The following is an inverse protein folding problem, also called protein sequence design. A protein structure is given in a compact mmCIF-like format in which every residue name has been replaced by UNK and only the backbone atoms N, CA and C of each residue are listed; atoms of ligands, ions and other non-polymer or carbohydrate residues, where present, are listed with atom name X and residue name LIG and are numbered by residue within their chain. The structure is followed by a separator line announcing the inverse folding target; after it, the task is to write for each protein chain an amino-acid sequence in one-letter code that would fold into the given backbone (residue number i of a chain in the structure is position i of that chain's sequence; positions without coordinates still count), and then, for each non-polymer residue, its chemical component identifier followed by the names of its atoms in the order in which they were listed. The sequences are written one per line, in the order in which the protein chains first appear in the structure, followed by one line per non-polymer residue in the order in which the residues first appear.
data_IF_737609830518
#
_entry.id   IF_737609830518
#
_cell.length_a   1.000
_cell.length_b   1.000
_cell.length_c   1.000
_cell.angle_alpha   90.00
_cell.angle_beta   90.00
_cell.angle_gamma   90.00
#
_symmetry.space_group_name_H-M   'P 1'
#
loop_
_entity.id
_entity.type
_entity.pdbx_description
1 polymer ?
#
# COMPACT_ATOMS: atom_id res chain seq x y z
N UNK A 1 46.38 -55.14 -36.43
CA UNK A 1 46.86 -53.68 -36.55
C UNK A 1 46.08 -52.68 -36.67
N UNK A 2 46.11 -51.68 -35.40
CA UNK A 2 45.04 -50.48 -35.13
C UNK A 2 43.69 -51.01 -34.71
N UNK A 3 43.54 -51.02 -33.14
CA UNK A 3 43.13 -49.88 -32.20
C UNK A 3 42.13 -48.40 -33.20
N UNK A 4 41.24 -48.23 -32.79
CA UNK A 4 40.26 -48.04 -31.13
C UNK A 4 39.14 -48.03 -30.61
N UNK A 5 38.98 -48.26 -29.53
CA UNK A 5 37.44 -48.01 -28.81
C UNK A 5 36.68 -46.75 -28.99
N UNK A 6 35.43 -47.00 -29.27
CA UNK A 6 33.96 -46.21 -29.35
C UNK A 6 32.80 -45.91 -28.61
N UNK A 7 33.58 -45.59 -26.67
CA UNK A 7 32.26 -46.37 -25.87
C UNK A 7 30.81 -45.45 -26.32
N UNK A 8 30.12 -46.49 -26.13
CA UNK A 8 28.37 -46.34 -26.11
C UNK A 8 28.29 -45.73 -25.03
N UNK A 9 27.91 -43.71 -25.35
CA UNK A 9 27.18 -43.02 -23.91
C UNK A 9 25.91 -43.31 -23.68
N UNK A 10 25.72 -43.79 -22.81
CA UNK A 10 24.36 -43.83 -22.04
C UNK A 10 23.83 -42.75 -21.13
N UNK A 11 23.29 -41.89 -22.57
CA UNK A 11 22.38 -41.02 -21.76
C UNK A 11 21.59 -41.48 -21.02
N UNK A 12 22.35 -41.27 -19.09
CA UNK A 12 21.11 -40.95 -18.00
C UNK A 12 20.47 -39.54 -18.33
N UNK A 13 19.26 -39.66 -18.70
CA UNK A 13 18.45 -38.63 -18.35
C UNK A 13 18.05 -38.45 -17.34
N UNK A 14 18.68 -37.34 -16.43
CA UNK A 14 17.59 -37.51 -15.04
C UNK A 14 16.98 -36.37 -15.36
N UNK A 15 16.11 -36.78 -15.48
CA UNK A 15 14.40 -36.24 -15.24
C UNK A 15 14.52 -35.88 -13.39
N UNK A 16 15.06 -34.03 -13.78
CA UNK A 16 14.86 -33.75 -12.50
C UNK A 16 13.66 -32.65 -12.88
N UNK A 17 12.76 -33.49 -11.82
CA UNK A 17 11.60 -32.97 -11.67
C UNK A 17 11.64 -31.76 -10.96
N UNK A 18 11.48 -30.23 -11.58
CA UNK A 18 11.34 -29.01 -11.08
C UNK A 18 9.83 -29.19 -10.64
N UNK A 19 10.34 -29.18 -9.57
CA UNK A 19 8.49 -28.95 -8.48
C UNK A 19 8.65 -28.06 -8.81
N UNK A 20 7.49 -27.04 -9.65
CA UNK A 20 6.74 -25.64 -9.84
C UNK A 20 6.21 -25.93 -8.60
N UNK A 21 6.67 -25.08 -7.14
CA UNK A 21 5.80 -24.24 -6.54
C UNK A 21 5.03 -23.16 -7.41
N UNK A 22 3.77 -23.69 -7.56
CA UNK A 22 3.10 -22.61 -7.69
C UNK A 22 2.52 -22.19 -6.41
N UNK A 23 3.51 -20.93 -5.82
CA UNK A 23 2.68 -20.07 -4.55
C UNK A 23 1.34 -19.70 -5.35
N UNK A 24 0.43 -20.20 -4.79
CA UNK A 24 -0.83 -19.34 -5.26
C UNK A 24 -0.52 -17.71 -4.52
N UNK A 25 -0.16 -16.78 -5.55
CA UNK A 25 -0.65 -15.71 -5.41
C UNK A 25 -2.20 -15.35 -4.99
N UNK A 26 -2.46 -15.16 -3.50
CA UNK A 26 -3.81 -15.31 -2.91
C UNK A 26 -4.69 -14.03 -4.11
N UNK A 27 -5.26 -14.22 -4.83
CA UNK A 27 -6.05 -13.33 -5.59
C UNK A 27 -6.77 -12.56 -4.73
N UNK A 28 -5.89 -11.27 -4.65
CA UNK A 28 -6.93 -10.72 -3.59
C UNK A 28 -8.43 -10.13 -4.48
N UNK A 29 -9.13 -10.13 -4.15
CA UNK A 29 -10.84 -9.56 -4.28
C UNK A 29 -10.67 -8.84 -5.17
N UNK A 30 -11.10 -8.95 -6.36
CA UNK A 30 -10.81 -7.87 -7.43
C UNK A 30 -11.98 -6.86 -7.05
N UNK A 31 -11.85 -5.59 -6.39
CA UNK A 31 -12.64 -4.61 -5.74
C UNK A 31 -12.82 -3.81 -7.42
N UNK A 32 -13.92 -4.37 -7.95
CA UNK A 32 -14.42 -3.10 -9.21
C UNK A 32 -14.49 -2.05 -8.83
N UNK A 33 -13.32 -1.31 -9.95
CA UNK A 33 -13.36 -0.06 -10.30
C UNK A 33 -14.82 1.08 -10.14
N UNK A 34 -14.88 1.78 -9.40
CA UNK A 34 -16.13 2.53 -9.20
C UNK A 34 -16.20 3.90 -10.51
N UNK A 35 -17.40 3.84 -10.61
CA UNK A 35 -17.44 5.26 -11.78
C UNK A 35 -16.94 6.28 -11.01
N UNK A 36 -16.02 7.07 -11.51
CA UNK A 36 -15.93 8.59 -11.51
C UNK A 36 -16.69 9.75 -11.33
N UNK A 37 -18.39 9.48 -11.64
CA UNK A 37 -19.39 9.87 -11.01
C UNK A 37 -19.24 9.90 -9.68
N UNK A 38 -19.03 8.78 -8.81
CA UNK A 38 -19.08 8.87 -7.38
C UNK A 38 -18.39 8.85 -6.38
N UNK A 39 -17.53 9.96 -6.89
CA UNK A 39 -16.21 10.45 -6.10
C UNK A 39 -15.44 9.92 -5.02
N UNK A 40 -16.82 9.77 -3.91
CA UNK A 40 -15.87 9.32 -2.54
C UNK A 40 -16.05 7.61 -2.80
N UNK A 41 -16.71 7.34 -3.34
CA UNK A 41 -16.34 5.61 -3.60
C UNK A 41 -15.46 5.25 -4.29
N UNK A 42 -14.94 5.94 -5.48
CA UNK A 42 -13.51 6.08 -6.23
C UNK A 42 -12.76 6.61 -5.17
N UNK A 43 -12.31 7.06 -4.17
CA UNK A 43 -11.29 7.94 -2.96
C UNK A 43 -11.22 6.59 -2.48
N UNK A 44 -12.56 6.19 -1.97
CA UNK A 44 -12.13 4.72 -1.04
C UNK A 44 -12.06 3.61 -1.74
N UNK A 45 -12.03 3.07 -2.88
CA UNK A 45 -11.94 2.30 -3.34
C UNK A 45 -10.00 2.14 -3.53
N UNK A 46 -9.74 3.50 -3.97
CA UNK A 46 -8.28 3.58 -4.49
C UNK A 46 -7.56 3.26 -3.26
N UNK A 47 -7.79 3.73 -1.93
CA UNK A 47 -6.85 3.94 -0.79
C UNK A 47 -7.04 2.38 -0.36
N UNK A 48 -8.12 1.26 0.05
CA UNK A 48 -8.67 -0.32 -0.01
C UNK A 48 -8.16 -0.88 -0.80
N UNK A 49 -7.84 -0.68 -2.13
CA UNK A 49 -7.51 -1.29 -3.15
C UNK A 49 -5.62 -1.62 -2.87
N UNK A 50 -5.35 -0.09 -2.85
CA UNK A 50 -3.56 -0.28 -3.04
C UNK A 50 -3.09 -0.71 -1.57
N UNK A 51 -1.87 -1.42 -1.84
CA UNK A 51 -1.28 -1.83 0.02
C UNK A 51 -0.27 -0.33 0.10
N UNK A 52 0.40 0.14 -0.73
CA UNK A 52 1.42 1.31 -0.17
C UNK A 52 1.21 2.39 -0.98
N UNK A 53 1.91 3.52 -0.80
CA UNK A 53 1.88 5.04 -1.04
C UNK A 53 3.44 5.27 -1.05
N UNK A 54 3.14 6.57 -1.28
CA UNK A 54 4.34 7.88 -1.17
C UNK A 54 4.07 8.03 -0.03
N UNK A 55 4.69 8.27 1.42
CA UNK A 55 4.66 9.49 2.44
C UNK A 55 5.43 10.16 2.38
N UNK A 56 5.09 11.93 2.54
CA UNK A 56 5.78 13.04 2.12
C UNK A 56 5.77 13.70 3.66
N UNK A 57 6.89 14.08 3.85
CA UNK A 57 7.45 14.62 5.08
C UNK A 57 8.04 16.13 4.91
N UNK A 58 8.05 17.24 6.31
CA UNK A 58 8.74 17.99 6.14
C UNK A 58 10.71 17.28 6.92
N UNK A 59 11.47 17.13 5.77
CA UNK A 59 12.72 16.27 6.24
C UNK A 59 13.54 17.16 7.73
N UNK A 60 13.65 15.85 8.55
CA UNK A 60 15.04 16.84 9.76
C UNK A 60 16.36 16.47 9.60
N UNK A 61 16.01 14.92 8.52
CA UNK A 61 17.84 15.15 8.61
C UNK A 61 18.25 15.71 7.05
N UNK A 62 17.28 16.16 6.03
CA UNK A 62 17.66 17.42 5.21
C UNK A 62 17.49 18.83 5.39
N UNK A 63 17.04 19.00 6.63
CA UNK A 63 17.20 21.07 6.87
C UNK A 63 15.87 21.52 6.37
N UNK A 64 15.12 20.41 6.26
CA UNK A 64 13.48 20.92 5.94
C UNK A 64 12.77 20.43 4.46
N UNK A 65 13.89 19.97 3.87
CA UNK A 65 13.61 19.87 2.34
C UNK A 65 12.98 18.81 2.16
N UNK A 66 11.75 18.77 1.79
CA UNK A 66 10.62 17.51 1.56
C UNK A 66 11.18 16.12 1.16
N UNK A 67 11.07 15.22 1.15
CA UNK A 67 11.53 13.50 1.79
C UNK A 67 9.91 12.76 1.27
N UNK A 68 9.91 12.17 0.19
CA UNK A 68 9.47 11.31 0.50
C UNK A 68 9.73 9.91 0.16
N UNK A 69 9.13 8.49 1.02
CA UNK A 69 9.61 7.68 1.25
C UNK A 69 8.61 6.73 0.71
N UNK A 70 8.82 5.41 0.45
CA UNK A 70 7.67 4.55 0.45
C UNK A 70 7.14 3.43 1.60
N UNK A 71 6.04 3.50 1.68
CA UNK A 71 5.66 3.15 3.02
C UNK A 71 4.37 2.11 2.44
N UNK A 72 4.26 0.78 3.12
CA UNK A 72 3.49 0.16 3.27
C UNK A 72 1.94 0.48 4.06
N UNK A 73 1.14 0.24 3.68
CA UNK A 73 -0.48 1.13 4.54
C UNK A 73 -1.44 -0.04 4.26
N UNK A 74 -2.04 0.29 5.70
CA UNK A 74 -3.59 -0.67 4.97
C UNK A 74 -4.58 -0.02 6.11
N UNK A 75 -5.94 0.62 5.14
CA UNK A 75 -6.72 1.20 5.62
C UNK A 75 -7.76 0.40 6.61
N UNK A 76 -7.63 -0.97 7.07
CA UNK A 76 -8.45 -1.88 7.67
C UNK A 76 -8.33 -3.26 7.50
N UNK A 77 -8.78 -4.60 7.33
CA UNK A 77 -8.98 -5.79 7.27
C UNK A 77 -9.78 -5.63 5.86
N UNK A 78 -10.18 -6.27 4.89
CA UNK A 78 -11.19 -6.64 3.57
C UNK A 78 -12.36 -6.25 3.91
N UNK A 79 -13.17 -6.59 4.83
CA UNK A 79 -14.70 -6.37 5.46
C UNK A 79 -14.97 -5.22 6.00
N UNK A 80 -13.45 -4.54 6.61
CA UNK A 80 -13.82 -4.01 7.44
C UNK A 80 -12.61 -2.34 7.16
N UNK A 81 -12.84 -2.27 6.48
CA UNK A 81 -11.80 -1.26 5.89
C UNK A 81 -12.52 0.35 6.63
N UNK A 82 -11.72 1.27 7.03
CA UNK A 82 -12.51 2.91 7.88
C UNK A 82 -12.07 3.58 6.41
N UNK A 83 -11.38 3.23 5.72
CA UNK A 83 -10.58 4.59 4.60
C UNK A 83 -9.48 5.01 5.54
N UNK A 84 -9.46 5.27 7.08
CA UNK A 84 -7.94 5.73 7.78
C UNK A 84 -6.76 4.86 7.60
N UNK A 85 -5.42 5.24 6.69
CA UNK A 85 -4.85 4.80 6.60
C UNK A 85 -3.72 4.36 7.73
N UNK A 86 -3.26 3.29 7.92
CA UNK A 86 -2.46 2.67 9.15
C UNK A 86 -1.32 2.38 8.11
N UNK A 87 -0.17 2.71 9.41
CA UNK A 87 1.24 2.53 8.80
C UNK A 87 1.63 1.38 10.03
N UNK A 88 2.94 0.71 9.43
CA UNK A 88 3.85 -0.06 10.74
C UNK A 88 5.32 0.29 10.72
N UNK A 89 5.93 1.00 11.07
CA UNK A 89 7.14 2.05 10.55
C UNK A 89 8.04 2.18 12.35
N UNK A 90 9.33 1.82 11.89
CA UNK A 90 10.59 1.92 12.73
C UNK A 90 11.21 3.55 12.83
N UNK A 91 11.52 3.97 13.82
CA UNK A 91 12.23 5.25 14.19
C UNK A 91 13.41 4.81 13.90
N UNK A 92 14.37 3.60 13.13
CA UNK A 92 15.38 3.39 12.01
C UNK A 92 15.42 4.49 10.92
N UNK A 93 14.24 4.09 10.01
CA UNK A 93 13.79 5.11 8.95
C UNK A 93 13.65 6.60 9.13
N UNK A 94 14.00 7.63 8.07
CA UNK A 94 13.51 8.65 8.36
C UNK A 94 12.28 8.99 8.47
N UNK A 95 11.45 9.14 8.15
CA UNK A 95 9.49 9.25 8.13
C UNK A 95 9.18 9.18 9.61
N UNK A 96 9.46 7.94 10.33
CA UNK A 96 9.05 8.68 11.85
C UNK A 96 9.75 9.39 12.50
N UNK A 97 11.08 9.67 12.27
CA UNK A 97 11.96 10.54 13.33
C UNK A 97 11.49 11.82 12.35
N UNK A 98 11.20 12.21 10.95
CA UNK A 98 10.37 13.45 10.64
C UNK A 98 9.12 14.00 11.42
N UNK A 99 8.45 12.97 11.21
CA UNK A 99 6.87 12.79 12.33
C UNK A 99 6.97 13.03 13.47
N UNK A 100 7.83 12.76 14.43
CA UNK A 100 8.25 12.82 15.84
C UNK A 100 8.40 14.70 15.93
N UNK A 101 8.97 15.12 14.94
CA UNK A 101 9.36 17.01 14.84
C UNK A 101 7.88 17.41 14.28
N UNK A 102 7.53 17.07 13.38
CA UNK A 102 6.71 18.19 12.36
C UNK A 102 5.81 16.53 11.91
N UNK A 103 4.30 16.84 12.32
CA UNK A 103 3.86 15.38 12.13
C UNK A 103 2.64 15.33 10.69
N UNK A 104 2.94 16.70 10.07
CA UNK A 104 2.17 17.31 8.88
C UNK A 104 2.87 16.02 7.78
N UNK A 105 1.83 15.54 7.00
CA UNK A 105 2.68 14.57 5.93
C UNK A 105 1.49 14.76 4.93
N UNK A 106 1.29 13.99 3.90
CA UNK A 106 0.87 13.49 2.43
C UNK A 106 1.23 12.00 2.47
N UNK A 107 0.10 11.25 2.50
CA UNK A 107 0.24 9.63 1.68
C UNK A 107 -0.46 9.71 0.54
N UNK A 108 0.21 9.64 -0.82
CA UNK A 108 0.16 9.81 -2.36
C UNK A 108 -0.01 8.49 -2.70
N UNK A 109 -1.21 8.32 -3.45
CA UNK A 109 -1.32 6.82 -4.38
C UNK A 109 -1.67 6.57 -5.57
N UNK A 110 -1.59 5.88 -6.44
CA UNK A 110 -2.15 5.85 -7.53
C UNK A 110 -2.66 4.33 -8.20
N UNK A 111 -3.43 4.58 -9.09
CA UNK A 111 -4.29 3.59 -9.14
C UNK A 111 -2.98 2.55 -10.25
N UNK A 112 -2.07 2.87 -11.05
CA UNK A 112 -1.28 2.00 -11.72
C UNK A 112 -0.78 0.96 -10.82
N UNK A 113 -0.41 0.71 -9.93
CA UNK A 113 0.00 -0.47 -9.39
C UNK A 113 -1.28 -1.54 -9.39
N UNK A 114 -2.57 -1.39 -9.42
CA UNK A 114 -3.22 -1.94 -10.05
C UNK A 114 -3.40 -2.81 -11.23
N UNK A 115 -3.03 -2.05 -11.91
CA UNK A 115 -3.19 -2.60 -12.88
C UNK A 115 -4.67 -1.98 -14.29
N UNK A 116 -5.48 -1.08 -12.89
CA UNK A 116 -6.71 -1.34 -13.88
C UNK A 116 -6.48 0.16 -14.81
N UNK A 117 -5.52 0.93 -14.93
CA UNK A 117 -5.46 2.07 -16.13
C UNK A 117 -5.46 1.17 -17.21
N UNK A 118 -4.97 -0.13 -17.81
CA UNK A 118 -5.13 -0.26 -18.90
C UNK A 118 -3.96 0.51 -19.67
N UNK A 119 -3.99 0.81 -20.69
CA UNK A 119 -2.79 1.47 -21.93
C UNK A 119 -2.52 2.56 -21.72
N UNK A 120 -3.20 3.69 -20.34
CA UNK A 120 -2.86 5.17 -20.23
C UNK A 120 -1.78 5.14 -19.47
N UNK A 121 -1.03 6.06 -19.59
CA UNK A 121 -0.02 6.86 -19.40
C UNK A 121 -0.76 7.37 -17.49
N UNK A 122 0.43 6.96 -16.66
CA UNK A 122 0.11 7.42 -15.23
C UNK A 122 -0.16 8.72 -14.89
N UNK A 123 -0.07 9.53 -15.49
CA UNK A 123 -0.29 10.99 -15.73
C UNK A 123 -1.72 11.36 -15.98
N UNK A 124 -2.32 10.35 -16.95
CA UNK A 124 -3.81 10.20 -17.34
C UNK A 124 -4.27 10.66 -16.59
N UNK A 125 -5.57 11.06 -16.23
CA UNK A 125 -6.23 11.55 -15.44
C UNK A 125 -7.09 10.71 -14.94
N UNK A 126 -7.68 10.11 -16.14
CA UNK A 126 -8.56 8.33 -15.64
C UNK A 126 -7.40 7.51 -15.36
N UNK A 127 -6.59 7.46 -15.26
CA UNK A 127 -5.61 6.35 -14.43
C UNK A 127 -5.53 7.26 -13.07
N UNK A 128 -6.23 6.75 -12.05
CA UNK A 128 -6.45 7.93 -11.03
C UNK A 128 -5.61 7.67 -9.93
N UNK A 129 -5.55 8.90 -8.90
CA UNK A 129 -4.64 9.11 -8.63
C UNK A 129 -5.30 10.34 -6.95
N UNK A 130 -4.53 9.56 -5.56
CA UNK A 130 -5.18 10.53 -4.46
C UNK A 130 -3.97 11.04 -3.68
N UNK A 131 -4.30 11.78 -3.22
CA UNK A 131 -3.28 12.56 -2.17
C UNK A 131 -3.77 12.97 -0.67
N UNK A 132 -3.93 11.91 0.23
CA UNK A 132 -4.66 12.38 1.74
C UNK A 132 -3.67 13.02 2.58
N UNK A 133 -3.97 14.27 3.24
CA UNK A 133 -3.03 14.89 3.44
C UNK A 133 -3.38 15.68 4.88
N UNK A 134 -2.62 15.44 6.31
CA UNK A 134 -3.14 15.67 7.43
C UNK A 134 -2.18 15.39 8.21
N UNK A 135 -2.25 14.74 9.27
CA UNK A 135 -1.24 14.68 10.75
C UNK A 135 -1.18 13.05 11.05
N UNK A 136 0.18 12.40 10.17
CA UNK A 136 0.52 11.28 10.95
C UNK A 136 0.89 11.00 11.91
N UNK A 137 0.08 10.30 13.15
CA UNK A 137 0.49 9.99 14.75
C UNK A 137 0.71 9.02 14.78
N UNK A 138 1.69 8.68 16.14
CA UNK A 138 1.88 7.85 16.91
C UNK A 138 0.97 7.54 17.51
N UNK A 139 0.33 5.66 17.54
CA UNK A 139 -0.48 5.07 18.31
C UNK A 139 0.16 4.67 19.89
N UNK A 140 0.40 5.24 20.75
CA UNK A 140 1.04 5.08 21.85
C UNK A 140 0.05 4.70 23.20
N UNK A 141 -1.34 4.81 23.54
CA UNK A 141 -2.07 4.91 24.54
C UNK A 141 -3.09 4.09 24.70
N UNK A 142 -4.05 3.77 23.47
CA UNK A 142 -5.16 3.26 22.96
C UNK A 142 -4.78 1.44 22.94
N UNK A 143 -5.34 0.40 23.44
CA UNK A 143 -5.33 -0.62 23.20
C UNK A 143 -6.31 -1.08 22.27
N UNK A 144 -7.52 -0.14 22.22
CA UNK A 144 -8.47 -0.85 21.32
C UNK A 144 -7.53 -0.56 19.57
N UNK A 145 -7.69 0.62 19.37
CA UNK A 145 -7.12 1.65 18.60
C UNK A 145 -5.42 0.54 18.02
N UNK A 146 -4.80 0.21 18.63
CA UNK A 146 -3.74 -0.76 18.38
C UNK A 146 -3.74 -2.08 18.42
N UNK A 147 -4.99 -2.97 19.04
CA UNK A 147 -4.92 -3.82 18.15
C UNK A 147 -5.47 -3.85 17.21
N UNK A 148 -6.20 -2.68 16.75
CA UNK A 148 -7.41 -2.18 15.12
C UNK A 148 -6.07 -2.44 14.35
N UNK A 149 -4.74 -1.10 14.63
CA UNK A 149 -4.04 -1.12 13.44
C UNK A 149 -3.23 -2.59 13.14
N UNK A 150 -2.98 -3.03 14.56
CA UNK A 150 -2.46 -4.22 14.20
C UNK A 150 -3.24 -5.35 13.41
N UNK A 151 -4.46 -5.54 13.65
CA UNK A 151 -5.09 -6.36 12.86
C UNK A 151 -5.27 -5.90 11.18
N UNK A 152 -5.68 -4.45 10.86
CA UNK A 152 -5.64 -3.82 9.79
C UNK A 152 -4.38 -3.93 8.66
N UNK A 153 -3.18 -3.92 8.99
CA UNK A 153 -1.96 -4.17 9.03
C UNK A 153 -1.68 -5.19 8.40
N UNK A 154 -1.85 -6.67 9.76
CA UNK A 154 -0.83 -7.82 9.70
C UNK A 154 -1.87 -8.72 8.55
N UNK A 155 -3.46 -8.06 8.55
CA UNK A 155 -3.88 -8.82 7.49
C UNK A 155 -3.75 -8.47 6.08
N UNK A 156 -3.54 -7.21 5.63
CA UNK A 156 -2.83 -6.96 4.51
C UNK A 156 -1.44 -7.23 4.16
N UNK A 157 -0.85 -7.23 4.91
CA UNK A 157 1.17 -7.28 5.30
C UNK A 157 1.59 -8.17 5.98
N UNK A 158 0.82 -9.68 5.91
CA UNK A 158 1.61 -10.79 6.81
C UNK A 158 2.62 -10.81 7.22
N UNK A 159 3.52 -10.30 6.06
CA UNK A 159 5.16 -11.05 6.72
C UNK A 159 5.33 -9.46 7.51
N UNK A 160 4.95 -8.52 8.29
CA UNK A 160 4.75 -7.32 9.22
C UNK A 160 4.71 -8.02 10.38
N UNK A 161 3.96 -9.63 10.45
CA UNK A 161 4.29 -10.19 12.18
C UNK A 161 5.68 -10.71 12.26
N UNK A 162 6.62 -11.27 11.33
CA UNK A 162 7.51 -11.15 11.16
C UNK A 162 9.21 -10.76 11.27
N UNK A 163 8.43 -9.12 11.08
CA UNK A 163 9.90 -8.48 11.32
C UNK A 163 10.44 -8.45 13.07
N UNK A 164 11.94 -7.85 12.13
CA UNK A 164 13.00 -8.12 13.59
C UNK A 164 12.61 -6.98 14.76
N UNK A 165 12.45 -7.81 15.78
CA UNK A 165 11.65 -6.89 16.81
C UNK A 165 12.76 -6.18 17.71
N UNK A 166 13.89 -6.06 17.49
CA UNK A 166 14.68 -5.64 18.56
C UNK A 166 15.07 -4.04 17.15
N UNK A 167 14.53 -4.11 15.95
CA UNK A 167 13.51 -2.68 14.96
C UNK A 167 12.87 -2.00 15.72
N UNK A 168 12.31 -2.20 16.85
CA UNK A 168 10.93 -1.27 17.57
C UNK A 168 10.03 -1.02 16.51
N UNK A 169 9.14 -1.45 15.73
CA UNK A 169 8.49 -0.94 14.78
C UNK A 169 7.11 -0.63 15.82
N UNK A 170 6.51 0.54 15.19
CA UNK A 170 5.06 1.39 15.93
C UNK A 170 4.43 1.07 15.14
N UNK A 171 2.78 1.18 15.63
CA UNK A 171 1.72 1.50 14.88
C UNK A 171 1.65 3.54 14.74
N UNK A 172 1.16 3.53 13.62
CA UNK A 172 0.96 5.14 13.35
C UNK A 172 -0.61 5.25 12.67
N UNK A 173 -1.13 6.60 12.54
CA UNK A 173 -2.80 6.95 11.62
C UNK A 173 -2.40 8.21 11.16
N UNK A 174 -2.59 7.97 10.04
CA UNK A 174 -3.12 9.13 9.22
C UNK A 174 -4.42 10.23 9.87
N UNK A 175 -4.41 11.13 10.65
CA UNK A 175 -5.70 12.22 10.33
C UNK A 175 -5.88 13.05 9.57
N UNK A 176 -6.77 12.71 8.59
CA UNK A 176 -6.61 13.26 7.12
C UNK A 176 -7.46 14.79 7.83
N UNK A 177 -6.90 15.40 6.65
CA UNK A 177 -7.28 17.05 6.78
C UNK A 177 -7.65 17.64 5.11
N UNK A 178 -7.18 17.13 4.42
CA UNK A 178 -7.64 17.29 3.10
C UNK A 178 -7.10 16.05 1.98
N UNK A 179 -7.96 16.15 1.17
CA UNK A 179 -8.14 15.10 0.08
C UNK A 179 -8.17 16.11 -1.65
N UNK A 180 -7.10 15.56 -2.14
CA UNK A 180 -6.61 16.11 -3.20
C UNK A 180 -7.15 14.64 -4.35
N UNK A 181 -8.17 14.45 -5.17
CA UNK A 181 -8.00 13.64 -5.85
C UNK A 181 -8.44 13.71 -7.46
N UNK A 182 -7.91 12.63 -8.13
CA UNK A 182 -7.96 12.96 -10.21
C UNK A 182 -8.64 11.87 -10.16
N UNK A 183 -9.53 11.73 -10.58
CA UNK A 183 -10.17 10.32 -11.77
C UNK A 183 -10.47 11.05 -13.12
N UNK A 184 -10.19 11.88 -13.17
CA UNK A 184 -11.01 12.06 -14.60
C UNK A 184 -10.78 13.66 -15.15
N UNK A 185 -10.61 13.95 -16.67
CA UNK A 185 -10.56 15.28 -17.16
C UNK A 185 -11.39 16.55 -16.11
N UNK A 186 -10.71 17.31 -15.78
CA UNK A 186 -11.27 18.53 -15.23
C UNK A 186 -10.37 18.86 -13.91
N UNK A 187 -9.96 18.92 -13.60
CA UNK A 187 -9.09 19.09 -12.31
C UNK A 187 -9.34 17.99 -11.14
N UNK A 188 -9.05 18.31 -10.13
CA UNK A 188 -9.04 17.93 -8.57
C UNK A 188 -10.70 17.99 -8.21
N UNK A 189 -11.52 16.58 -7.74
CA UNK A 189 -12.55 16.66 -7.19
C UNK A 189 -12.64 17.30 -6.20
N UNK A 190 -13.87 18.01 -5.62
CA UNK A 190 -14.19 18.28 -4.34
C UNK A 190 -14.91 17.67 -3.36
N UNK A 191 -13.99 16.89 -3.06
CA UNK A 191 -14.81 15.70 -1.76
C UNK A 191 -14.02 16.06 -0.70
N UNK A 192 -14.89 16.23 0.30
CA UNK A 192 -15.09 16.29 2.21
C UNK A 192 -14.09 15.09 2.88
N UNK A 193 -14.04 15.74 3.74
CA UNK A 193 -13.24 14.57 5.07
C UNK A 193 -14.61 13.11 5.38
N UNK A 194 -15.49 13.84 5.32
CA UNK A 194 -16.56 13.67 6.30
C UNK A 194 -17.43 13.22 5.02
N UNK A 195 -17.66 13.31 3.96
CA UNK A 195 -18.15 12.16 2.90
C UNK A 195 -17.11 11.31 2.57
N UNK A 196 -15.69 11.22 2.78
CA UNK A 196 -14.91 10.44 2.33
C UNK A 196 -15.45 9.22 3.41
N UNK A 197 -14.99 9.63 4.70
CA UNK A 197 -14.90 8.84 5.78
C UNK A 197 -16.50 8.15 5.70
N UNK A 198 -17.88 8.67 5.19
CA UNK A 198 -18.92 8.37 5.74
C UNK A 198 -19.15 6.69 4.35
N UNK A 199 -18.29 6.94 3.67
CA UNK A 199 -18.68 5.71 2.23
C UNK A 199 -17.54 4.79 2.96
N UNK A 200 -17.89 4.15 3.91
CA UNK A 200 -17.65 2.50 4.33
C UNK A 200 -18.71 1.90 2.99
N UNK A 201 -17.54 1.34 2.01
CA UNK A 201 -18.15 0.69 1.19
C UNK A 201 -18.44 -0.91 1.95
N UNK A 202 -19.14 -1.18 2.05
CA UNK A 202 -19.42 -3.06 2.58
C UNK A 202 -19.52 -2.98 1.08
N UNK A 203 -18.69 -3.86 0.82
CA UNK A 203 -18.53 -4.55 -0.82
C UNK A 203 -19.33 -5.81 -0.46
N UNK A 204 -20.98 -5.46 -0.94
CA UNK A 204 -22.03 -6.24 -1.19
C UNK A 204 -21.42 -7.37 -2.59
N UNK A 205 -21.14 -8.51 -2.82
CA UNK A 205 -20.77 -9.34 -3.93
C UNK A 205 -21.49 -9.06 -4.75
#
# INVERSE_FOLDING_TARGET
MVTMEGRTLKAMILASACVLHFSSAEMAPQFHRPDPAHTASMARWLITSNSWGVVSTVSVHLNGIPFGNVVSYSDGPFENSTGVPYFYMSALDPTPKDLAIIPYASLTVSEAPLGTCGLRDVEDPTCAKITLSGQIHLLDKDAQALEFAALALFSKHPEMKDWPKDHNFNFFALKIQDIFLIDWYGGAQVLSVDDYLANIQHSSI
#
